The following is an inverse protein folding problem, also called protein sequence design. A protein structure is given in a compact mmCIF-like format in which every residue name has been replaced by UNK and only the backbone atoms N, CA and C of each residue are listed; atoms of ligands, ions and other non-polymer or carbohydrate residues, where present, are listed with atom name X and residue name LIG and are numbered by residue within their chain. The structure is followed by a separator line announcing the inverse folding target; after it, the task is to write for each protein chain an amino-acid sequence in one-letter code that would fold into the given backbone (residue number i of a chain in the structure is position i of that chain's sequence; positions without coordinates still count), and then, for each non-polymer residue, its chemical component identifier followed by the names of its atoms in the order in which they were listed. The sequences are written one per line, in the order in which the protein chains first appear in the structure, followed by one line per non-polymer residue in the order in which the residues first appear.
data_IF_606719678059
#
_entry.id   IF_606719678059
#
_cell.length_a   1.000
_cell.length_b   1.000
_cell.length_c   1.000
_cell.angle_alpha   90.00
_cell.angle_beta   90.00
_cell.angle_gamma   90.00
#
_symmetry.space_group_name_H-M   'P 1'
#
loop_
_entity.id
_entity.type
_entity.pdbx_description
1 polymer ?
#
# COMPACT_ATOMS: atom_id res chain seq x y z
N UNK A 1 -42.20 -41.91 -17.21
CA UNK A 1 -41.19 -41.71 -16.61
C UNK A 1 -40.57 -40.12 -16.28
N UNK A 2 -40.93 -39.32 -15.17
CA UNK A 2 -41.41 -38.29 -14.88
C UNK A 2 -39.42 -37.77 -14.73
N UNK A 3 -38.52 -37.34 -14.95
CA UNK A 3 -37.44 -36.76 -14.31
C UNK A 3 -37.52 -35.58 -13.70
N UNK A 4 -37.10 -35.47 -12.72
CA UNK A 4 -36.82 -34.71 -11.65
C UNK A 4 -35.50 -34.10 -12.00
N UNK A 5 -35.30 -32.56 -12.24
CA UNK A 5 -34.33 -31.99 -12.04
C UNK A 5 -34.20 -31.67 -11.04
N UNK A 6 -32.58 -31.65 -10.43
CA UNK A 6 -31.75 -31.21 -9.28
C UNK A 6 -31.93 -29.91 -8.97
N UNK A 7 -33.14 -28.94 -7.59
CA UNK A 7 -32.41 -27.49 -7.41
C UNK A 7 -31.24 -27.22 -7.00
N UNK A 8 -30.30 -26.45 -7.50
CA UNK A 8 -29.27 -26.28 -7.08
C UNK A 8 -29.32 -25.25 -5.37
N UNK A 9 -28.68 -25.39 -4.72
CA UNK A 9 -28.73 -24.62 -3.19
C UNK A 9 -28.11 -23.41 -3.31
N UNK A 10 -28.39 -22.22 -3.03
CA UNK A 10 -27.91 -21.26 -3.22
C UNK A 10 -26.19 -20.92 -2.10
N UNK A 11 -25.44 -20.69 -3.01
CA UNK A 11 -24.54 -20.68 -2.00
C UNK A 11 -24.37 -19.27 -1.55
N UNK A 12 -24.39 -19.63 -0.04
CA UNK A 12 -24.28 -18.45 1.29
C UNK A 12 -22.91 -17.29 0.62
N UNK A 13 -23.24 -16.20 0.59
CA UNK A 13 -22.51 -15.32 0.31
C UNK A 13 -21.02 -15.32 1.31
N UNK A 14 -19.95 -15.83 1.35
CA UNK A 14 -18.85 -15.09 2.23
C UNK A 14 -18.92 -14.08 2.59
N UNK A 15 -18.71 -14.06 3.81
CA UNK A 15 -18.62 -12.52 4.68
C UNK A 15 -17.59 -11.83 3.70
N UNK A 16 -17.90 -10.51 3.44
CA UNK A 16 -16.88 -9.31 3.45
C UNK A 16 -15.51 -9.24 3.68
N UNK A 17 -14.35 -9.56 3.69
CA UNK A 17 -13.55 -9.09 4.47
C UNK A 17 -13.48 -7.82 4.55
N UNK A 18 -13.94 -6.91 4.13
CA UNK A 18 -14.73 -5.14 4.08
C UNK A 18 -15.34 -4.77 5.00
N UNK A 19 -15.29 -4.13 5.96
CA UNK A 19 -16.01 -3.18 6.19
C UNK A 19 -15.78 -1.67 5.43
N UNK A 20 -16.64 -1.01 4.88
CA UNK A 20 -16.65 0.15 4.21
C UNK A 20 -15.14 -0.12 3.40
N UNK A 21 -14.19 0.93 3.65
CA UNK A 21 -12.35 0.44 3.00
C UNK A 21 -11.82 -0.06 4.06
N UNK A 22 -11.92 -0.33 5.01
CA UNK A 22 -11.60 -0.83 6.28
C UNK A 22 -11.25 -2.40 5.84
N UNK A 23 -10.36 -3.12 6.14
CA UNK A 23 -9.67 -4.46 5.94
C UNK A 23 -10.00 -5.05 7.41
N UNK A 24 -10.57 -5.95 7.71
CA UNK A 24 -10.97 -6.68 8.59
C UNK A 24 -9.57 -7.73 9.25
N UNK A 25 -8.21 -7.97 8.03
CA UNK A 25 -7.18 -8.17 9.15
C UNK A 25 -6.14 -7.57 9.63
N UNK A 26 -6.34 -6.10 9.08
CA UNK A 26 -5.32 -5.36 9.31
C UNK A 26 -5.73 -4.82 10.86
N UNK A 27 -4.64 -4.24 11.55
CA UNK A 27 -4.59 -3.26 13.16
C UNK A 27 -5.10 -1.86 12.65
N UNK A 28 -6.44 -1.17 13.16
CA UNK A 28 -6.28 -0.06 12.53
C UNK A 28 -6.55 1.13 13.82
N UNK A 29 -5.51 1.96 13.19
CA UNK A 29 -5.17 3.38 13.78
C UNK A 29 -5.43 4.57 13.03
N UNK A 30 -7.18 5.16 13.19
CA UNK A 30 -7.24 6.15 12.40
C UNK A 30 -6.62 7.00 12.61
N UNK A 31 -5.96 7.87 11.08
CA UNK A 31 -5.21 8.89 11.22
C UNK A 31 -6.45 10.09 10.50
N UNK A 32 -5.83 11.07 11.16
CA UNK A 32 -6.84 12.37 10.61
C UNK A 32 -6.01 13.03 9.41
N UNK A 33 -5.19 12.72 8.88
CA UNK A 33 -3.85 12.85 7.79
C UNK A 33 -4.78 12.15 6.48
N UNK A 34 -6.15 12.93 6.15
CA UNK A 34 -6.90 12.04 4.94
C UNK A 34 -7.68 13.70 4.46
N UNK A 35 -8.11 13.24 3.12
CA UNK A 35 -9.49 14.02 2.78
C UNK A 35 -10.21 13.48 2.21
N UNK A 36 -11.27 13.99 1.21
CA UNK A 36 -12.16 13.11 0.21
C UNK A 36 -10.66 13.34 -1.04
N UNK A 37 -11.47 11.92 -1.89
CA UNK A 37 -11.10 11.76 -3.12
C UNK A 37 -11.75 12.81 -4.14
N UNK A 38 -10.83 13.53 -5.44
CA UNK A 38 -12.32 13.90 -6.51
C UNK A 38 -13.49 13.04 -6.51
N UNK A 39 -14.72 13.92 -7.19
CA UNK A 39 -15.54 12.69 -7.18
C UNK A 39 -15.30 11.83 -8.51
N UNK A 40 -14.31 11.87 -9.33
CA UNK A 40 -14.43 10.78 -10.60
C UNK A 40 -13.08 10.33 -10.71
N UNK A 41 -12.69 10.29 -9.53
CA UNK A 41 -11.67 9.66 -8.47
C UNK A 41 -11.59 7.62 -8.75
N UNK A 42 -10.69 7.19 -9.53
CA UNK A 42 -10.45 5.49 -10.13
C UNK A 42 -9.33 5.14 -9.44
N UNK A 43 -9.50 4.35 -8.04
CA UNK A 43 -9.41 3.86 -7.27
C UNK A 43 -8.50 2.60 -7.78
N UNK A 44 -7.09 2.93 -9.04
CA UNK A 44 -6.92 1.92 -9.84
C UNK A 44 -5.27 1.33 -9.79
N UNK A 45 -4.82 1.99 -9.09
CA UNK A 45 -3.13 2.04 -8.79
C UNK A 45 -3.15 1.51 -7.48
N UNK A 46 -1.76 0.75 -6.97
CA UNK A 46 -1.35 0.76 -5.65
C UNK A 46 0.29 1.16 -5.79
N UNK A 47 0.69 2.06 -5.18
CA UNK A 47 1.75 2.72 -4.49
C UNK A 47 2.59 1.60 -3.40
N UNK A 48 3.32 1.23 -3.81
CA UNK A 48 4.30 0.66 -2.29
C UNK A 48 5.55 1.68 -2.31
N UNK A 49 5.90 1.37 -1.10
CA UNK A 49 6.48 2.59 -0.16
C UNK A 49 7.74 2.00 0.72
N UNK A 50 8.44 2.52 1.27
CA UNK A 50 9.36 2.16 2.54
C UNK A 50 9.55 3.18 3.30
N UNK A 51 9.66 2.82 4.67
CA UNK A 51 9.92 3.44 5.74
C UNK A 51 10.62 2.99 7.33
N UNK A 52 11.36 3.52 7.27
CA UNK A 52 11.83 3.27 8.60
C UNK A 52 12.05 4.54 9.95
N UNK A 53 11.54 3.97 11.43
CA UNK A 53 12.13 5.80 11.89
C UNK A 53 12.50 5.49 13.38
N UNK A 54 13.39 5.35 13.72
CA UNK A 54 14.44 6.39 12.52
C UNK A 54 14.89 5.43 11.39
N UNK A 55 15.72 5.85 10.29
CA UNK A 55 16.30 5.38 9.56
C UNK A 55 16.98 3.79 9.66
N UNK A 56 16.52 2.97 9.16
CA UNK A 56 16.63 1.69 9.02
C UNK A 56 16.94 0.99 10.55
N UNK A 57 16.03 1.40 11.33
CA UNK A 57 15.59 0.72 12.61
C UNK A 57 14.28 0.50 12.36
N UNK A 58 14.01 -0.52 12.95
CA UNK A 58 12.65 -1.81 12.93
C UNK A 58 11.85 -1.67 14.54
N UNK A 59 10.81 -2.37 14.37
CA UNK A 59 10.21 -2.45 15.34
C UNK A 59 9.21 -1.78 16.52
N UNK A 60 9.43 -0.36 16.04
CA UNK A 60 8.89 0.63 16.96
C UNK A 60 7.32 1.18 16.38
N UNK A 61 7.14 1.91 17.50
CA UNK A 61 5.69 2.84 16.66
C UNK A 61 5.81 3.97 15.84
N UNK A 62 7.12 4.43 15.97
CA UNK A 62 7.51 5.86 15.16
C UNK A 62 6.77 6.29 14.22
N UNK A 63 6.27 4.95 13.41
CA UNK A 63 5.67 5.02 11.99
C UNK A 63 4.37 5.36 12.11
N UNK A 64 3.83 4.86 13.44
CA UNK A 64 2.45 4.86 13.53
C UNK A 64 2.59 6.13 14.50
N UNK A 65 3.19 7.01 14.95
CA UNK A 65 3.30 8.15 15.49
C UNK A 65 3.38 9.00 14.76
N UNK A 66 3.76 9.02 13.49
CA UNK A 66 4.55 9.72 12.42
C UNK A 66 2.74 10.06 11.64
N UNK A 67 2.13 8.83 11.31
CA UNK A 67 0.82 9.45 10.69
C UNK A 67 -0.01 9.02 11.22
N UNK A 68 -0.19 9.36 12.96
CA UNK A 68 -1.02 9.89 13.84
C UNK A 68 -1.07 11.47 14.00
N UNK A 69 0.17 12.23 13.55
CA UNK A 69 0.36 13.58 14.27
C UNK A 69 0.91 13.50 15.78
N UNK A 70 1.33 12.49 16.11
CA UNK A 70 1.71 12.14 18.00
C UNK A 70 3.64 11.60 17.77
N UNK A 71 4.19 12.06 17.13
CA UNK A 71 5.45 11.70 16.73
C UNK A 71 6.41 12.21 17.58
N UNK A 72 6.78 12.04 18.89
CA UNK A 72 7.56 13.18 19.44
C UNK A 72 8.78 13.44 18.76
N UNK A 73 9.23 14.64 18.53
CA UNK A 73 10.15 15.25 17.58
C UNK A 73 11.44 15.15 18.37
N UNK A 74 11.43 15.21 19.84
CA UNK A 74 12.98 15.44 20.23
C UNK A 74 13.25 14.00 20.87
N UNK A 75 12.24 12.79 20.45
CA UNK A 75 13.00 11.65 20.88
C UNK A 75 14.21 11.16 19.85
N UNK A 76 14.68 11.54 18.06
CA UNK A 76 15.30 11.19 17.66
C UNK A 76 15.87 12.36 16.94
N UNK A 77 17.21 12.91 16.62
CA UNK A 77 17.37 14.15 16.08
C UNK A 77 17.34 14.18 14.24
N UNK A 78 17.02 12.90 13.44
CA UNK A 78 16.19 12.82 12.44
C UNK A 78 14.72 12.92 12.28
N UNK A 79 14.29 13.03 13.49
CA UNK A 79 12.64 13.42 13.57
C UNK A 79 12.72 15.37 13.71
N UNK A 80 13.60 15.88 13.61
CA UNK A 80 13.69 17.27 13.44
C UNK A 80 13.75 17.61 11.74
N UNK A 81 13.92 16.41 11.43
CA UNK A 81 14.45 16.77 9.38
C UNK A 81 12.74 16.80 9.01
N UNK A 82 11.78 16.18 9.53
CA UNK A 82 10.51 15.80 9.53
C UNK A 82 9.39 16.45 10.23
N UNK A 83 9.78 17.33 11.02
CA UNK A 83 8.85 18.04 12.14
C UNK A 83 8.11 18.87 11.09
N UNK A 84 7.02 18.26 11.62
CA UNK A 84 5.47 19.29 11.58
C UNK A 84 4.93 18.58 9.73
N UNK A 85 5.51 17.50 9.61
CA UNK A 85 4.94 16.90 8.62
C UNK A 85 3.18 16.21 8.94
N UNK A 86 2.44 16.37 7.97
CA UNK A 86 1.16 16.23 7.93
C UNK A 86 1.18 14.86 6.83
N UNK A 87 1.28 13.48 6.96
CA UNK A 87 1.43 12.68 6.26
C UNK A 87 0.59 11.19 6.69
N UNK A 88 0.25 10.33 5.52
CA UNK A 88 -0.12 8.94 6.20
C UNK A 88 0.06 8.11 4.78
N UNK A 89 -0.17 6.49 5.40
CA UNK A 89 -0.54 5.99 4.00
C UNK A 89 -1.65 5.36 4.70
N UNK A 90 -2.30 4.40 3.54
CA UNK A 90 -3.67 3.66 3.77
C UNK A 90 -3.41 2.29 5.05
N UNK A 91 -2.46 1.89 4.58
CA UNK A 91 -1.02 0.52 4.97
C UNK A 91 0.04 0.73 5.58
N UNK A 92 0.62 -0.14 6.70
CA UNK A 92 1.51 -0.28 6.77
C UNK A 92 1.99 -1.68 7.30
N UNK A 93 3.08 -2.61 6.68
CA UNK A 93 3.32 -3.82 6.82
C UNK A 93 4.57 -3.83 7.43
N UNK A 94 5.13 -4.15 8.94
CA UNK A 94 6.25 -4.23 9.49
C UNK A 94 6.87 -5.52 9.14
N UNK A 95 8.05 -5.76 9.46
CA UNK A 95 9.02 -6.91 9.11
C UNK A 95 8.59 -7.83 9.00
N UNK A 96 7.54 -8.28 10.38
CA UNK A 96 7.01 -9.51 10.30
C UNK A 96 5.69 -9.79 9.77
N UNK A 97 5.63 -9.27 9.13
CA UNK A 97 4.16 -9.12 7.99
C UNK A 97 2.73 -9.04 8.51
N UNK A 98 3.18 -7.84 9.91
CA UNK A 98 1.62 -7.67 10.47
C UNK A 98 1.23 -6.33 10.21
N UNK A 99 0.00 -6.31 9.24
CA UNK A 99 -0.65 -5.19 8.78
C UNK A 99 -1.30 -4.17 9.48
N UNK A 100 -0.96 -3.30 9.56
CA UNK A 100 -1.90 -1.97 9.87
C UNK A 100 -2.48 -0.80 8.94
N UNK A 101 -3.78 -0.65 9.41
CA UNK A 101 -3.94 0.54 8.36
C UNK A 101 -4.07 1.99 9.00
N UNK A 102 -4.33 2.67 8.52
CA UNK A 102 -4.32 4.36 9.01
C UNK A 102 -5.44 5.05 8.32
N UNK A 103 -6.00 4.39 7.06
CA UNK A 103 -6.91 5.54 6.23
C UNK A 103 -7.83 4.33 5.65
N UNK A 104 -8.93 4.68 5.72
CA UNK A 104 -10.12 4.17 4.93
C UNK A 104 -9.79 4.52 3.31
N UNK A 105 -10.06 3.13 2.79
CA UNK A 105 -9.23 3.25 1.07
C UNK A 105 -10.09 4.02 0.23
N UNK A 106 -11.31 4.01 0.73
CA UNK A 106 -12.01 5.44 0.48
C UNK A 106 -12.12 7.17 0.01
N UNK A 107 -11.46 6.82 1.20
CA UNK A 107 -10.70 8.54 1.78
C UNK A 107 -9.19 8.18 0.71
N UNK A 108 -8.72 9.91 0.31
CA UNK A 108 -7.84 9.81 -0.03
C UNK A 108 -6.43 9.82 1.05
N UNK A 109 -5.61 8.96 1.27
CA UNK A 109 -4.26 9.50 2.27
C UNK A 109 -3.50 10.25 1.15
N UNK A 110 -2.13 10.65 2.60
CA UNK A 110 -1.02 12.08 2.20
C UNK A 110 0.03 11.16 1.58
N UNK A 111 0.29 10.21 0.83
CA UNK A 111 1.88 9.35 0.78
C UNK A 111 2.56 9.96 -0.32
N UNK A 112 1.63 10.13 -1.40
CA UNK A 112 2.39 10.21 -2.67
C UNK A 112 3.31 11.61 -2.91
N UNK A 113 3.00 12.88 -2.53
CA UNK A 113 2.76 14.52 -2.85
C UNK A 113 2.79 14.52 -4.15
N UNK A 114 3.64 15.78 -4.71
CA UNK A 114 3.75 15.58 -5.93
C UNK A 114 4.43 14.24 -6.88
N UNK A 115 3.41 14.25 -7.71
CA UNK A 115 3.88 13.23 -8.35
C UNK A 115 2.80 13.13 -10.00
N UNK A 116 3.20 11.87 -10.85
CA UNK A 116 2.70 11.82 -11.98
C UNK A 116 2.40 10.43 -11.95
N UNK A 117 1.43 9.65 -13.04
CA UNK A 117 1.42 7.80 -13.44
C UNK A 117 0.79 7.91 -14.05
N UNK A 118 1.25 7.40 -15.45
CA UNK A 118 0.29 7.11 -16.70
C UNK A 118 -0.51 8.23 -16.82
N UNK A 119 0.07 9.58 -17.27
CA UNK A 119 -0.68 10.72 -17.64
C UNK A 119 -1.53 11.48 -16.46
N UNK A 120 -1.50 10.62 -15.58
CA UNK A 120 -2.46 11.56 -14.68
C UNK A 120 -1.56 12.19 -13.06
N UNK A 121 -1.72 13.44 -12.97
CA UNK A 121 -1.05 13.95 -11.74
C UNK A 121 -1.87 13.88 -10.56
N UNK A 122 -0.91 13.79 -9.57
CA UNK A 122 -1.59 13.80 -8.27
C UNK A 122 -1.88 12.28 -7.80
N UNK A 123 -1.37 11.77 -7.66
CA UNK A 123 -1.41 10.02 -7.88
C UNK A 123 -2.23 9.83 -6.36
N UNK A 124 -2.09 10.32 -5.07
CA UNK A 124 -2.94 10.57 -4.13
C UNK A 124 -4.60 10.59 -4.57
N UNK A 125 -5.11 11.00 -5.51
CA UNK A 125 -6.71 10.66 -5.82
C UNK A 125 -7.03 9.72 -6.07
N UNK A 126 -6.13 8.56 -6.89
CA UNK A 126 -6.56 7.99 -7.80
C UNK A 126 -5.93 6.42 -7.19
N UNK A 127 -4.68 6.75 -5.98
CA UNK A 127 -4.27 5.41 -5.33
C UNK A 127 -4.59 4.84 -3.56
N UNK A 128 -3.93 3.68 -3.53
CA UNK A 128 -3.83 2.91 -2.56
C UNK A 128 -2.01 3.16 -1.99
N UNK A 129 -1.91 4.02 -0.77
CA UNK A 129 -0.46 4.10 -0.15
C UNK A 129 -0.09 2.70 0.39
N UNK A 130 0.70 1.74 0.12
CA UNK A 130 1.27 1.07 1.32
C UNK A 130 3.06 0.95 1.32
N UNK A 131 2.99 1.04 2.80
CA UNK A 131 4.30 1.47 3.51
C UNK A 131 4.81 -0.10 3.70
N UNK A 132 6.16 -0.13 3.13
CA UNK A 132 6.42 -1.41 4.12
C UNK A 132 7.82 -0.95 4.76
N UNK A 133 7.92 -1.52 6.29
CA UNK A 133 8.89 -1.24 6.93
C UNK A 133 9.98 -2.00 6.54
N UNK A 134 11.26 -0.96 6.03
CA UNK A 134 12.44 -0.84 5.46
C UNK A 134 12.69 0.25 5.07
N UNK A 135 14.31 0.34 5.06
CA UNK A 135 14.63 1.34 4.05
C UNK A 135 15.45 1.28 2.97
N UNK A 136 14.96 2.28 2.20
CA UNK A 136 15.42 2.07 0.47
C UNK A 136 16.57 1.79 0.05
N UNK A 137 16.40 1.00 -0.86
CA UNK A 137 17.63 -0.08 -1.46
C UNK A 137 18.06 -1.24 -0.06
N UNK A 138 17.53 -1.21 0.67
CA UNK A 138 17.53 -2.50 1.22
C UNK A 138 16.48 -3.53 1.19
N UNK A 139 16.53 -4.98 1.65
CA UNK A 139 16.24 -5.92 1.11
C UNK A 139 14.71 -6.28 2.37
N UNK A 140 13.72 -6.73 1.59
CA UNK A 140 12.42 -6.55 2.70
C UNK A 140 12.04 -8.36 2.38
N UNK A 141 11.31 -8.28 3.93
CA UNK A 141 11.27 -9.83 4.17
C UNK A 141 9.98 -11.02 3.92
N UNK A 142 10.77 -12.12 3.60
CA UNK A 142 9.23 -13.28 2.76
C UNK A 142 7.48 -13.05 3.67
N UNK A 143 7.41 -12.22 4.80
CA UNK A 143 6.50 -12.35 5.62
C UNK A 143 6.15 -10.96 4.95
N UNK A 144 6.62 -9.82 4.60
CA UNK A 144 6.11 -8.90 4.22
C UNK A 144 5.41 -9.10 2.80
N UNK A 145 6.09 -9.79 1.59
CA UNK A 145 5.75 -9.78 0.24
C UNK A 145 4.66 -11.03 0.44
N UNK A 146 4.27 -11.59 1.38
CA UNK A 146 3.43 -12.78 1.69
C UNK A 146 1.92 -11.59 1.97
N UNK A 147 2.25 -10.91 3.10
CA UNK A 147 1.09 -9.96 3.30
C UNK A 147 0.58 -8.83 2.28
N UNK A 148 1.73 -8.56 1.77
CA UNK A 148 1.38 -7.64 0.42
C UNK A 148 0.51 -7.83 -0.83
N UNK A 149 1.17 -9.21 -1.52
CA UNK A 149 0.34 -9.88 -1.95
C UNK A 149 -1.02 -10.49 -1.31
N UNK A 150 -1.42 -10.76 -0.68
CA UNK A 150 -2.62 -11.12 -0.01
C UNK A 150 -3.60 -9.48 -0.12
N UNK A 151 -2.89 -8.81 0.42
CA UNK A 151 -3.35 -7.02 0.38
C UNK A 151 -3.78 -6.50 -1.58
N UNK A 152 -2.82 -6.78 -2.07
CA UNK A 152 -3.15 -6.06 -3.23
C UNK A 152 -4.12 -7.38 -3.77
N UNK A 153 -4.42 -8.57 -3.31
CA UNK A 153 -5.04 -9.51 -4.26
C UNK A 153 -6.82 -9.01 -3.41
N UNK A 154 -6.79 -8.59 -2.17
CA UNK A 154 -8.11 -8.31 -1.82
C UNK A 154 -8.78 -6.78 -2.19
N UNK A 155 -7.40 -6.07 -2.51
CA UNK A 155 -7.71 -4.67 -2.76
C UNK A 155 -8.18 -4.82 -4.42
N UNK A 156 -7.57 -5.63 -5.42
CA UNK A 156 -8.19 -5.75 -6.62
C UNK A 156 -9.65 -6.48 -6.70
N UNK A 157 -10.17 -7.41 -5.65
CA UNK A 157 -11.62 -8.24 -5.57
C UNK A 157 -12.54 -6.63 -5.20
N UNK A 158 -12.03 -5.76 -4.85
CA UNK A 158 -12.75 -4.63 -3.94
C UNK A 158 -12.75 -3.46 -5.03
N UNK A 159 -11.51 -3.02 -5.42
CA UNK A 159 -11.39 -1.67 -6.55
C UNK A 159 -10.70 -2.45 -7.52
N UNK A 160 -11.31 -1.08 -8.67
CA UNK A 160 -10.52 -1.69 -10.50
C UNK A 160 -8.82 -1.38 -10.57
N UNK A 161 -8.49 -2.21 -9.40
CA UNK A 161 -6.87 -2.21 -9.32
C UNK A 161 -6.26 -2.67 -10.79
N UNK A 162 -5.67 -1.91 -11.40
CA UNK A 162 -5.17 -1.75 -12.98
C UNK A 162 -3.72 -1.87 -12.76
N UNK A 163 -3.16 -1.23 -11.66
CA UNK A 163 -1.64 -0.88 -11.62
C UNK A 163 -1.01 -0.98 -10.68
N UNK A 164 0.43 -1.48 -10.36
CA UNK A 164 1.39 -1.19 -9.19
C UNK A 164 2.23 -0.56 -9.83
N UNK A 165 3.19 0.08 -8.33
CA UNK A 165 4.19 0.81 -8.92
C UNK A 165 4.61 1.57 -7.35
N UNK A 166 6.02 1.65 -7.29
CA UNK A 166 6.38 2.28 -6.48
C UNK A 166 6.50 3.84 -6.14
N UNK A 167 7.41 4.28 -5.33
CA UNK A 167 7.04 5.89 -5.18
C UNK A 167 8.18 6.63 -6.16
N UNK A 168 8.98 5.63 -6.29
CA UNK A 168 10.43 6.50 -7.26
C UNK A 168 9.70 6.42 -8.75
N UNK A 169 8.69 5.44 -9.42
CA UNK A 169 8.21 5.36 -10.08
C UNK A 169 7.23 6.44 -11.03
N UNK A 170 6.42 7.22 -9.67
CA UNK A 170 5.80 8.32 -9.74
C UNK A 170 6.24 9.27 -9.27
N UNK A 171 7.54 9.59 -9.03
CA UNK A 171 8.31 11.03 -8.68
C UNK A 171 9.56 10.68 -8.62
N UNK A 172 9.92 10.48 -10.18
CA UNK A 172 11.34 10.82 -10.45
C UNK A 172 11.93 11.76 -10.48
N UNK A 173 13.38 11.15 -9.92
CA UNK A 173 14.18 12.26 -9.43
C UNK A 173 13.93 13.03 -7.98
N UNK A 174 12.59 12.78 -7.32
CA UNK A 174 12.10 13.02 -5.87
C UNK A 174 12.28 11.87 -4.98
N UNK A 175 11.94 10.53 -5.54
CA UNK A 175 11.85 9.80 -4.40
C UNK A 175 12.76 8.50 -5.23
N UNK A 176 13.09 7.55 -4.13
CA UNK A 176 13.79 6.54 -4.58
C UNK A 176 13.21 4.94 -3.77
N UNK A 177 11.85 5.24 -3.39
CA UNK A 177 11.49 4.41 -2.27
C UNK A 177 10.56 3.29 -3.38
N UNK A 178 10.58 2.03 -2.87
CA UNK A 178 11.12 1.20 -2.38
C UNK A 178 12.73 1.17 -2.45
N UNK A 179 12.81 1.03 -3.39
CA UNK A 179 14.01 1.13 -4.46
C UNK A 179 14.81 -0.82 -4.88
N UNK A 180 15.56 -0.24 -5.12
CA UNK A 180 16.44 -2.13 -5.92
C UNK A 180 16.57 -2.85 -4.85
N UNK A 181 16.38 -2.82 -3.75
CA UNK A 181 15.80 -4.17 -2.86
C UNK A 181 14.86 -4.37 -2.80
N UNK A 182 13.98 -3.92 -3.37
CA UNK A 182 12.57 -4.06 -3.58
C UNK A 182 12.21 -5.53 -5.25
N UNK A 183 11.85 -6.70 -4.57
CA UNK A 183 11.75 -7.42 -5.72
C UNK A 183 10.81 -7.81 -6.31
N UNK A 184 10.38 -6.82 -7.29
CA UNK A 184 9.30 -7.08 -8.29
C UNK A 184 8.70 -8.23 -9.00
N UNK A 185 9.87 -8.70 -9.63
CA UNK A 185 8.90 -10.57 -10.07
C UNK A 185 9.09 -11.38 -9.07
N UNK A 186 8.99 -11.18 -7.64
CA UNK A 186 9.28 -11.76 -6.86
C UNK A 186 7.86 -11.96 -6.40
N UNK A 187 7.20 -10.23 -6.11
CA UNK A 187 5.69 -9.97 -6.27
C UNK A 187 4.81 -10.51 -7.49
N UNK A 188 5.02 -9.86 -8.64
CA UNK A 188 4.61 -10.55 -9.67
C UNK A 188 4.03 -12.07 -9.75
N UNK A 189 5.09 -13.04 -9.63
CA UNK A 189 4.71 -14.12 -8.96
C UNK A 189 3.81 -14.70 -7.80
N UNK A 190 3.97 -14.18 -7.12
CA UNK A 190 2.98 -14.40 -5.86
C UNK A 190 1.63 -13.72 -6.45
N UNK A 191 1.25 -12.82 -7.03
CA UNK A 191 0.20 -12.29 -7.60
C UNK A 191 -0.48 -12.82 -8.55
N UNK A 192 0.27 -13.84 -9.53
CA UNK A 192 0.10 -14.17 -11.37
C UNK A 192 -0.04 -12.89 -12.06
N UNK A 193 -0.38 -11.67 -11.53
CA UNK A 193 -0.72 -10.72 -11.98
C UNK A 193 -0.26 -10.45 -13.24
N UNK A 194 -0.94 -9.73 -14.60
CA UNK A 194 -0.02 -9.67 -16.14
C UNK A 194 1.09 -8.63 -16.04
N UNK A 195 1.97 -8.85 -16.54
CA UNK A 195 2.96 -7.80 -16.53
C UNK A 195 2.74 -6.16 -16.74
N UNK A 196 1.57 -6.20 -17.46
CA UNK A 196 1.27 -4.63 -18.01
C UNK A 196 0.96 -4.00 -17.01
N UNK A 197 0.37 -4.81 -15.99
CA UNK A 197 0.55 -3.71 -14.33
C UNK A 197 1.10 -3.54 -13.49
N UNK A 198 2.07 -3.47 -14.08
CA UNK A 198 3.65 -3.69 -13.41
C UNK A 198 4.33 -2.25 -14.05
N UNK A 199 5.27 -1.53 -13.52
CA UNK A 199 6.11 -0.78 -14.33
C UNK A 199 7.34 -0.95 -14.98
N UNK A 200 7.39 -0.58 -16.62
CA UNK A 200 8.40 -0.98 -17.80
C UNK A 200 9.60 -1.28 -16.89
N UNK A 201 10.51 -2.36 -16.92
CA UNK A 201 11.48 -3.07 -16.42
C UNK A 201 11.69 -3.21 -15.46
N UNK A 202 10.49 -3.22 -14.82
CA UNK A 202 10.70 -3.93 -13.70
C UNK A 202 10.83 -5.38 -13.46
N UNK A 203 10.28 -6.07 -14.41
CA UNK A 203 9.95 -7.46 -14.61
C UNK A 203 11.24 -7.99 -15.69
N UNK A 204 11.75 -7.24 -16.21
CA UNK A 204 13.31 -7.79 -17.14
C UNK A 204 14.40 -8.28 -16.12
N UNK A 205 15.03 -9.50 -16.70
CA UNK A 205 16.40 -9.82 -15.50
C UNK A 205 16.95 -8.65 -15.75
N UNK A 206 17.92 -8.35 -14.66
CA UNK A 206 19.34 -7.03 -15.05
C UNK A 206 19.94 -8.05 -15.51
N UNK A 207 20.36 -7.06 -16.47
CA UNK A 207 21.45 -7.56 -17.85
C UNK A 207 22.67 -7.35 -16.78
#
# INVERSE_FOLDING_TARGET
MTTTTPTQNPETPTPSVWVQGWHGSARHLASPNYGPRPAQAQIDLIVVHSISLPPGQYGGQAVQDLFLNRLDWDAHPYYQSIRGLQVSAHFFIERDGTLWQFVDCDQRAWHAGASQYRGRSQCNDDSIGIELEGLEGATFEPAQYNALARLCTDLAQRYPIAHIAGHEHIAPGRKADPGPGFQWPQLQRLLAWDARRFPAHTLQPLR
#
